data_IF_478817269141
#
_entry.id   IF_478817269141
#
_cell.length_a   1.000
_cell.length_b   1.000
_cell.length_c   1.000
_cell.angle_alpha   90.00
_cell.angle_beta   90.00
_cell.angle_gamma   90.00
#
_symmetry.space_group_name_H-M   'P 1'
#
loop_
_entity.id
_entity.type
_entity.pdbx_description
1 polymer ?
#
# COMPACT_ATOMS: atom_id res chain seq x y z
N UNK A 1 8.53 -10.29 -5.48
CA UNK A 1 7.48 -9.28 -5.28
C UNK A 1 7.01 -8.31 -6.27
N UNK A 2 6.09 -7.75 -7.16
CA UNK A 2 6.02 -6.63 -7.41
C UNK A 2 5.71 -4.72 -6.95
N UNK A 3 6.15 -3.89 -6.98
CA UNK A 3 5.57 -3.04 -6.11
C UNK A 3 4.46 -2.90 -5.83
N UNK A 4 3.67 -2.90 -6.35
CA UNK A 4 2.00 -2.69 -6.35
C UNK A 4 1.79 -3.72 -4.87
N UNK A 5 2.54 -4.98 -5.49
CA UNK A 5 1.85 -5.39 -3.82
C UNK A 5 2.63 -5.39 -2.63
N UNK A 6 3.47 -4.62 -2.57
CA UNK A 6 4.78 -4.58 -2.13
C UNK A 6 4.25 -3.22 -1.04
N UNK A 7 3.55 -2.09 -1.54
CA UNK A 7 3.09 -0.95 -1.51
C UNK A 7 1.63 -1.81 -0.34
N UNK A 8 0.92 -2.92 -1.05
CA UNK A 8 -0.58 -3.03 -0.50
C UNK A 8 0.17 -3.53 0.82
N UNK A 9 0.88 -4.58 0.72
CA UNK A 9 1.11 -5.03 2.27
C UNK A 9 1.91 -3.83 3.16
N UNK A 10 2.79 -3.18 2.59
CA UNK A 10 3.06 -1.78 3.59
C UNK A 10 1.93 -1.09 4.35
N UNK A 11 1.02 -0.99 3.09
CA UNK A 11 -0.30 0.15 3.94
C UNK A 11 -1.15 -0.87 4.82
N UNK A 12 -1.28 -2.22 4.68
CA UNK A 12 -2.07 -3.17 5.80
C UNK A 12 -1.37 -3.33 6.77
N UNK A 13 -0.38 -3.50 6.60
CA UNK A 13 0.85 -3.36 8.04
C UNK A 13 0.37 -2.54 9.07
N UNK A 14 0.89 -0.87 8.14
CA UNK A 14 0.90 0.19 8.78
C UNK A 14 -0.53 0.78 9.56
N UNK A 15 -2.04 -0.14 8.50
CA UNK A 15 -3.02 0.02 9.31
C UNK A 15 -3.33 -0.72 10.65
N UNK A 16 -2.64 -2.42 10.61
CA UNK A 16 -3.13 -3.05 11.49
C UNK A 16 -2.31 -2.39 13.05
N UNK A 17 -0.92 -1.71 12.53
CA UNK A 17 -0.14 -1.05 13.71
C UNK A 17 -0.97 0.05 14.32
N UNK A 18 -1.82 0.63 14.25
CA UNK A 18 -2.44 1.77 14.40
C UNK A 18 -4.37 0.93 14.80
N UNK A 19 -4.33 -0.39 14.56
CA UNK A 19 -5.68 -0.78 15.15
C UNK A 19 -6.80 -0.50 14.07
N UNK A 20 -6.46 -0.30 12.77
CA UNK A 20 -7.56 0.53 11.56
C UNK A 20 -7.31 -0.84 10.26
N UNK A 21 -8.22 -0.99 9.88
CA UNK A 21 -9.06 -1.73 8.89
C UNK A 21 -8.68 -1.09 7.54
N UNK A 22 -8.98 -2.26 6.59
CA UNK A 22 -9.05 -1.08 4.75
C UNK A 22 -10.71 -1.17 5.06
N UNK A 23 -11.39 -1.45 5.83
CA UNK A 23 -12.67 -1.25 5.67
C UNK A 23 -13.26 -0.30 6.40
N UNK A 24 -12.63 -0.25 7.61
CA UNK A 24 -12.99 1.61 7.97
C UNK A 24 -12.34 2.57 7.36
N UNK A 25 -11.67 2.51 6.50
CA UNK A 25 -11.00 3.66 5.34
C UNK A 25 -12.13 3.70 4.27
N UNK A 26 -12.52 2.74 3.74
CA UNK A 26 -13.63 2.30 2.89
C UNK A 26 -14.71 2.98 2.99
N UNK A 27 -14.96 2.43 4.37
CA UNK A 27 -16.58 3.41 5.12
C UNK A 27 -16.32 4.88 4.83
N UNK A 28 -14.84 5.77 5.31
CA UNK A 28 -14.51 6.87 5.26
C UNK A 28 -14.50 7.52 4.29
N UNK A 29 -13.82 6.75 3.40
CA UNK A 29 -14.07 7.23 1.67
C UNK A 29 -15.22 6.65 0.78
N UNK A 30 -16.53 6.60 1.77
CA UNK A 30 -17.47 5.80 1.05
C UNK A 30 -17.32 5.54 -0.41
N UNK A 31 -16.82 3.89 -0.88
CA UNK A 31 -16.29 3.33 -1.62
C UNK A 31 -16.45 1.73 -0.84
N UNK A 32 -16.06 0.99 -1.68
CA UNK A 32 -15.97 -0.03 -1.50
C UNK A 32 -14.22 -0.64 -1.15
N UNK A 33 -14.76 -1.88 -0.39
CA UNK A 33 -13.48 -2.25 -0.19
C UNK A 33 -12.13 -3.02 -1.19
N UNK A 34 -13.30 -3.40 -1.97
CA UNK A 34 -12.51 -3.92 -3.20
C UNK A 34 -12.03 -2.58 -3.99
N UNK A 35 -12.67 -1.94 -4.41
CA UNK A 35 -12.35 -0.66 -5.04
C UNK A 35 -10.88 0.15 -4.58
N UNK A 36 -10.63 0.00 -2.73
CA UNK A 36 -9.97 0.22 -2.02
C UNK A 36 -8.61 -0.36 -2.76
N UNK A 37 -8.47 -1.85 -2.68
CA UNK A 37 -7.46 -3.08 -2.78
C UNK A 37 -7.20 -2.72 -4.17
N UNK A 38 -8.05 -2.38 -5.04
CA UNK A 38 -7.58 -2.08 -6.94
C UNK A 38 -6.91 -1.12 -6.72
N UNK A 39 -7.08 0.26 -6.67
CA UNK A 39 -6.42 1.60 -6.10
C UNK A 39 -5.10 0.79 -5.91
N UNK A 40 -4.63 0.67 -4.76
CA UNK A 40 -3.54 0.28 -3.69
C UNK A 40 -2.72 -0.69 -4.50
N UNK A 41 -3.14 -1.55 -5.18
CA UNK A 41 -2.27 -2.56 -6.33
C UNK A 41 -1.51 -1.94 -7.53
N UNK A 42 -2.20 -0.20 -7.20
CA UNK A 42 -1.95 0.34 -9.09
C UNK A 42 -2.87 -0.69 -10.20
N UNK A 43 -3.73 -0.79 -10.11
CA UNK A 43 -4.49 -1.67 -11.03
C UNK A 43 -5.86 -0.07 -11.62
N UNK A 44 -6.17 0.71 -10.73
CA UNK A 44 -6.56 1.51 -11.30
C UNK A 44 -5.35 3.13 -11.17
N UNK A 45 -4.77 3.06 -12.25
CA UNK A 45 -4.00 4.47 -12.33
C UNK A 45 -4.66 6.29 -12.70
N UNK A 46 -6.16 5.79 -12.92
CA UNK A 46 -6.42 7.10 -13.30
C UNK A 46 -6.80 7.86 -12.14
N UNK A 47 -6.64 9.32 -12.32
CA UNK A 47 -7.13 10.37 -11.24
C UNK A 47 -7.40 10.41 -10.22
N UNK A 48 -8.97 9.32 -10.19
CA UNK A 48 -9.35 9.35 -8.88
C UNK A 48 -9.11 8.00 -7.86
N UNK A 49 -8.67 6.89 -8.94
CA UNK A 49 -7.86 5.77 -8.46
C UNK A 49 -6.74 6.20 -7.57
N UNK A 50 -5.61 7.61 -7.95
CA UNK A 50 -4.00 7.89 -7.63
C UNK A 50 -4.72 8.90 -5.91
N UNK A 51 -5.42 9.04 -6.49
CA UNK A 51 -6.03 10.49 -5.16
C UNK A 51 -6.15 9.28 -3.58
N UNK A 52 -7.40 8.55 -4.33
CA UNK A 52 -8.04 7.26 -3.08
C UNK A 52 -6.66 6.64 -2.97
N UNK A 53 -5.58 6.29 -3.45
CA UNK A 53 -4.42 5.27 -3.10
C UNK A 53 -3.29 6.29 -1.66
N UNK A 54 -3.18 7.55 -2.10
CA UNK A 54 -2.75 8.73 -1.38
C UNK A 54 -3.84 8.99 -0.36
N UNK A 55 -4.41 9.04 -0.76
CA UNK A 55 -5.34 9.67 0.86
C UNK A 55 -5.42 8.21 2.02
N UNK A 56 -5.59 7.14 1.38
CA UNK A 56 -5.27 5.67 2.48
C UNK A 56 -3.79 6.14 2.65
N UNK A 57 -2.98 6.06 2.10
CA UNK A 57 -1.32 6.39 2.54
C UNK A 57 -1.56 7.17 3.37
N UNK A 58 -2.09 8.17 3.39
CA UNK A 58 -1.80 9.02 4.84
C UNK A 58 -2.83 8.87 6.09
N UNK A 59 -3.68 8.25 5.74
CA UNK A 59 -5.00 7.64 6.57
C UNK A 59 -3.98 6.64 7.50
N UNK A 60 -3.34 5.92 6.91
CA UNK A 60 -2.74 4.84 7.39
C UNK A 60 -1.34 5.00 8.15
N UNK A 61 -1.48 6.25 7.79
CA UNK A 61 0.42 6.75 8.12
C UNK A 61 1.43 7.00 7.70
N UNK A 62 1.62 8.13 6.27
CA UNK A 62 2.52 8.21 5.31
C UNK A 62 3.62 7.71 5.43
N UNK A 63 4.56 8.39 7.38
CA UNK A 63 5.61 7.68 7.57
C UNK A 63 5.56 6.42 7.45
N UNK A 64 5.23 6.01 8.48
CA UNK A 64 5.32 4.21 8.67
C UNK A 64 5.05 3.00 7.38
N UNK A 65 4.49 3.81 6.51
CA UNK A 65 4.13 3.29 4.75
C UNK A 65 5.40 3.48 4.28
N UNK A 66 5.82 4.42 4.14
CA UNK A 66 6.93 4.82 3.88
C UNK A 66 8.53 3.69 3.81
N UNK A 67 8.45 3.75 5.22
CA UNK A 67 9.40 3.11 6.25
C UNK A 67 9.38 1.53 5.75
N UNK A 68 8.40 0.77 5.89
CA UNK A 68 7.63 -0.21 5.45
C UNK A 68 7.75 -0.76 4.24
N UNK A 69 7.52 0.45 3.00
CA UNK A 69 7.48 0.11 1.47
C UNK A 69 9.22 -0.22 1.32
N UNK A 70 10.13 0.90 1.81
CA UNK A 70 11.22 0.81 1.44
C UNK A 70 12.48 0.10 2.00
N UNK A 71 12.12 -0.35 3.42
CA UNK A 71 12.85 -1.53 3.50
C UNK A 71 12.73 -2.86 2.98
N UNK A 72 11.36 -3.25 2.78
CA UNK A 72 10.76 -4.12 1.83
C UNK A 72 11.39 -3.99 0.23
N UNK A 73 11.68 -3.07 -0.16
CA UNK A 73 12.06 -2.55 -1.67
C UNK A 73 13.64 -3.11 -1.50
N UNK A 74 14.12 -2.97 -0.67
CA UNK A 74 15.83 -3.02 -0.43
C UNK A 74 15.90 -4.75 -0.43
N UNK A 75 15.20 -5.32 0.66
CA UNK A 75 15.10 -6.46 0.65
C UNK A 75 14.91 -7.07 -0.26
N UNK A 76 13.68 -6.76 -1.28
CA UNK A 76 13.76 -7.75 -2.74
C UNK A 76 14.47 -7.46 -3.92
N UNK A 77 15.25 -6.04 -3.48
CA UNK A 77 16.63 -5.81 -4.29
C UNK A 77 17.44 -6.80 -4.25
N UNK A 78 18.09 -7.44 -2.82
CA UNK A 78 18.61 -7.75 -2.32
C UNK A 78 18.59 -9.27 -2.77
N UNK A 79 17.54 -9.96 -2.86
CA UNK A 79 17.21 -11.35 -3.76
C UNK A 79 17.46 -11.20 -4.58
N UNK A 80 16.83 -9.66 -5.49
CA UNK A 80 17.51 -10.12 -7.32
C UNK A 80 18.89 -10.32 -7.41
N UNK A 81 19.93 -9.45 -6.56
CA UNK A 81 20.92 -9.20 -6.61
C UNK A 81 21.59 -10.88 -6.66
N UNK A 82 21.61 -11.40 -5.88
CA UNK A 82 21.68 -12.89 -5.39
C UNK A 82 21.37 -13.86 -6.52
N UNK A 83 20.13 -13.55 -7.02
CA UNK A 83 19.73 -14.08 -8.00
C UNK A 83 20.78 -14.06 -9.54
N UNK A 84 21.32 -13.00 -9.84
CA UNK A 84 21.48 -12.18 -10.54
C UNK A 84 23.26 -12.79 -10.78
N UNK A 85 23.88 -13.43 -9.73
CA UNK A 85 25.13 -13.69 -9.24
C UNK A 85 25.61 -15.17 -9.52
#
# INVERSE_FOLDING_TARGET
MIPGAILQNAVMAALRAKGLTVTDFARHAKTSTGNVRYCVFGVSSGGRGSQLRDDLIDYAGRGLVLQIYASRMVSEAEKLREWAA
#
